data_IF_796131354100
#
_entry.id   IF_796131354100
#
_cell.length_a   1.000
_cell.length_b   1.000
_cell.length_c   1.000
_cell.angle_alpha   90.00
_cell.angle_beta   90.00
_cell.angle_gamma   90.00
#
_symmetry.space_group_name_H-M   'P 1'
#
loop_
_entity.id
_entity.type
_entity.pdbx_description
1 polymer ?
#
# COMPACT_ATOMS: atom_id res chain seq x y z
N UNK A 1 8.60 9.53 -5.42
CA UNK A 1 10.41 8.59 -6.28
C UNK A 1 9.36 7.98 -7.51
N UNK A 2 9.65 8.17 -8.39
CA UNK A 2 8.68 7.84 -9.71
C UNK A 2 9.93 6.06 -10.60
N UNK A 3 8.92 5.17 -10.14
CA UNK A 3 9.27 3.71 -10.20
C UNK A 3 9.40 4.08 -11.81
N UNK A 4 10.74 3.38 -12.67
CA UNK A 4 11.22 3.23 -13.65
C UNK A 4 11.17 1.66 -14.67
N UNK A 5 10.91 1.12 -13.85
CA UNK A 5 11.14 -0.34 -14.04
C UNK A 5 9.79 -1.26 -13.01
N UNK A 6 9.45 -2.23 -13.84
CA UNK A 6 8.26 -3.48 -13.02
C UNK A 6 8.84 -4.00 -11.59
N UNK A 7 10.60 -3.79 -11.87
CA UNK A 7 11.04 -4.05 -10.36
C UNK A 7 11.04 -2.86 -9.14
N UNK A 8 10.95 -1.97 -9.64
CA UNK A 8 10.82 -0.30 -8.36
C UNK A 8 9.12 -0.44 -8.55
N UNK A 9 8.44 -1.09 -8.76
CA UNK A 9 7.21 -0.85 -8.71
C UNK A 9 6.96 -2.25 -7.42
N UNK A 10 7.50 -3.57 -7.90
CA UNK A 10 7.49 -4.36 -7.16
C UNK A 10 7.98 -4.15 -5.98
N UNK A 11 9.23 -3.24 -5.62
CA UNK A 11 10.00 -2.87 -4.28
C UNK A 11 8.90 -2.19 -3.80
N UNK A 12 8.50 -1.18 -4.00
CA UNK A 12 7.66 -0.30 -3.71
C UNK A 12 6.51 -0.92 -3.16
N UNK A 13 5.87 -2.07 -3.73
CA UNK A 13 4.79 -2.47 -3.97
C UNK A 13 5.32 -3.50 -1.94
N UNK A 14 6.40 -4.23 -2.14
CA UNK A 14 6.62 -5.01 -0.65
C UNK A 14 7.02 -4.04 0.27
N UNK A 15 7.25 -2.70 -0.07
CA UNK A 15 7.94 -1.86 0.96
C UNK A 15 6.70 -1.12 1.92
N UNK A 16 5.73 -1.26 0.68
CA UNK A 16 3.99 -0.52 1.59
C UNK A 16 3.12 -1.58 1.88
N UNK A 17 2.97 -2.86 0.71
CA UNK A 17 2.01 -3.73 1.48
C UNK A 17 2.44 -4.99 1.66
N UNK A 18 3.80 -5.38 1.77
CA UNK A 18 4.27 -6.33 2.18
C UNK A 18 4.06 -6.94 3.55
N UNK A 19 4.36 -8.57 3.81
CA UNK A 19 4.12 -8.99 5.76
C UNK A 19 4.94 -7.72 6.74
N UNK A 20 6.08 -6.97 6.27
CA UNK A 20 6.63 -5.85 7.26
C UNK A 20 6.38 -4.99 6.70
N UNK A 21 5.41 -4.45 5.87
CA UNK A 21 5.48 -3.10 5.16
C UNK A 21 4.88 -1.85 5.82
N UNK A 22 4.74 -0.99 5.92
CA UNK A 22 4.65 0.25 6.76
C UNK A 22 2.81 0.38 6.57
N UNK A 23 2.10 -0.19 5.83
CA UNK A 23 0.92 -0.44 5.68
C UNK A 23 0.61 -1.49 6.57
N UNK A 24 0.92 -2.30 6.64
CA UNK A 24 0.98 -3.49 7.64
C UNK A 24 0.86 -3.50 8.73
N UNK A 25 2.11 -2.74 8.95
CA UNK A 25 2.78 -2.64 10.33
C UNK A 25 1.48 -1.22 11.45
N UNK A 26 0.77 -0.64 10.20
CA UNK A 26 0.01 0.55 10.97
C UNK A 26 -1.54 -0.30 11.48
N UNK A 27 -1.82 -1.42 10.44
CA UNK A 27 -2.50 -2.42 10.60
C UNK A 27 -2.67 -3.37 11.78
N UNK A 28 -1.48 -3.59 12.71
CA UNK A 28 -1.29 -4.03 13.62
C UNK A 28 -1.15 -3.50 14.54
N UNK A 29 -0.35 -2.12 14.58
CA UNK A 29 -0.79 -0.92 15.81
C UNK A 29 -2.52 -0.72 15.98
N UNK A 30 -3.39 -1.06 15.15
CA UNK A 30 -4.98 -0.82 15.26
C UNK A 30 -4.53 -1.96 16.49
N UNK A 31 -4.49 -3.02 16.94
CA UNK A 31 -5.20 -3.53 17.56
C UNK A 31 -4.82 -3.41 19.06
N UNK A 32 -4.06 -2.37 19.26
CA UNK A 32 -3.90 -2.03 20.84
C UNK A 32 -4.88 -0.75 20.90
N UNK A 33 -5.24 -0.42 19.98
CA UNK A 33 -6.48 0.91 19.67
C UNK A 33 -7.61 0.60 20.61
N UNK A 34 -8.37 1.88 20.93
CA UNK A 34 -10.21 1.52 21.51
C UNK A 34 -10.99 1.35 20.41
N UNK A 35 -11.89 1.06 20.49
CA UNK A 35 -12.53 0.32 19.07
C UNK A 35 -13.10 1.42 17.93
N UNK A 36 -13.47 3.19 18.45
CA UNK A 36 -13.99 3.89 18.39
C UNK A 36 -12.76 4.84 17.43
N UNK A 37 -11.82 4.65 18.12
CA UNK A 37 -10.42 4.63 16.69
C UNK A 37 -9.65 3.99 15.60
N UNK A 38 -10.18 3.08 16.21
CA UNK A 38 -9.28 1.59 15.67
C UNK A 38 -11.15 1.26 14.07
N UNK A 39 -11.89 1.69 14.27
CA UNK A 39 -12.81 1.84 12.88
C UNK A 39 -12.18 3.04 12.49
N UNK A 40 -12.13 4.48 12.56
CA UNK A 40 -11.71 5.50 11.87
C UNK A 40 -10.44 5.43 11.38
N UNK A 41 -9.59 5.05 12.24
CA UNK A 41 -7.83 4.70 11.70
C UNK A 41 -8.13 3.72 10.48
N UNK A 42 -8.74 2.54 11.25
CA UNK A 42 -8.75 1.20 10.20
C UNK A 42 -9.14 1.60 8.92
N UNK A 43 -10.26 2.57 8.99
CA UNK A 43 -10.54 2.87 7.53
C UNK A 43 -9.86 3.75 6.62
N UNK A 44 -8.96 4.59 7.48
CA UNK A 44 -8.04 5.45 6.73
C UNK A 44 -7.35 4.85 6.24
N UNK A 45 -6.39 3.61 6.84
CA UNK A 45 -5.41 2.71 6.32
C UNK A 45 -5.80 1.66 5.39
N UNK A 46 -6.92 0.82 5.31
CA UNK A 46 -7.90 0.44 4.25
C UNK A 46 -7.45 0.93 2.96
N UNK A 47 -7.63 2.44 3.19
CA UNK A 47 -8.08 3.28 2.22
C UNK A 47 -6.90 3.61 1.65
N UNK A 48 -5.73 3.86 2.48
CA UNK A 48 -4.35 4.11 1.60
C UNK A 48 -3.57 2.96 0.99
N UNK A 49 -4.47 1.91 1.76
CA UNK A 49 -3.82 0.36 1.26
C UNK A 49 -4.42 0.29 -0.19
N UNK A 50 -5.34 0.59 -0.41
CA UNK A 50 -6.38 0.50 -1.93
C UNK A 50 -5.79 1.22 -2.92
N UNK A 51 -5.23 2.68 -2.78
CA UNK A 51 -4.76 4.14 -3.27
C UNK A 51 -3.28 3.71 -3.67
N UNK A 52 -2.50 2.98 -2.84
CA UNK A 52 -1.02 2.17 -3.28
C UNK A 52 -1.33 1.15 -3.84
N UNK A 53 -2.08 0.45 -3.81
CA UNK A 53 -2.66 -0.70 -4.76
C UNK A 53 -3.04 0.03 -6.02
N UNK A 54 -4.07 0.43 -6.33
CA UNK A 54 -4.35 1.13 -7.67
C UNK A 54 -3.58 2.03 -8.43
N UNK A 55 -2.48 2.65 -7.28
CA UNK A 55 -1.71 3.52 -8.27
C UNK A 55 -0.13 2.40 -8.71
N UNK A 56 0.02 1.41 -8.38
CA UNK A 56 0.47 0.49 -8.40
C UNK A 56 0.23 -0.42 -9.65
N UNK A 57 -0.85 -0.69 -9.57
CA UNK A 57 -1.55 -1.63 -10.70
C UNK A 57 -1.60 -1.03 -11.70
N UNK A 58 -1.89 0.32 -11.95
CA UNK A 58 -2.06 1.66 -13.03
C UNK A 58 -0.49 1.73 -13.48
N UNK A 59 0.34 1.48 -12.55
CA UNK A 59 2.21 2.18 -13.10
C UNK A 59 2.39 0.57 -13.61
N UNK A 60 1.98 -0.35 -13.58
CA UNK A 60 2.24 -1.75 -14.30
C UNK A 60 1.69 -1.74 -15.20
N UNK A 61 0.99 -1.33 -15.41
CA UNK A 61 -0.23 -1.50 -17.29
C UNK A 61 0.24 -0.74 -17.71
N UNK A 62 0.47 1.26 -17.21
CA UNK A 62 0.46 1.70 -18.11
C UNK A 62 2.74 1.29 -18.13
N UNK A 63 3.64 0.50 -17.88
CA UNK A 63 4.32 0.17 -18.26
C UNK A 63 4.51 -0.91 -19.22
N UNK A 64 3.82 -1.70 -18.53
CA UNK A 64 3.95 -3.22 -19.91
C UNK A 64 2.96 -2.85 -21.58
N UNK A 65 2.12 -1.55 -21.12
CA UNK A 65 1.65 -0.85 -22.97
C UNK A 65 2.67 -0.10 -23.18
N UNK A 66 3.96 0.12 -22.63
CA UNK A 66 4.86 1.27 -23.38
C UNK A 66 6.01 0.09 -23.85
N UNK A 67 5.55 -1.08 -23.63
CA UNK A 67 6.80 -2.56 -24.30
C UNK A 67 6.01 -2.98 -25.57
#
# INVERSE_FOLDING_TARGET
QTAKSTADLETLRVKYLGKKGEVTELLKGLGKMAPEERKAVGAAINELKNRIQNTLEESMRALALSE
#
